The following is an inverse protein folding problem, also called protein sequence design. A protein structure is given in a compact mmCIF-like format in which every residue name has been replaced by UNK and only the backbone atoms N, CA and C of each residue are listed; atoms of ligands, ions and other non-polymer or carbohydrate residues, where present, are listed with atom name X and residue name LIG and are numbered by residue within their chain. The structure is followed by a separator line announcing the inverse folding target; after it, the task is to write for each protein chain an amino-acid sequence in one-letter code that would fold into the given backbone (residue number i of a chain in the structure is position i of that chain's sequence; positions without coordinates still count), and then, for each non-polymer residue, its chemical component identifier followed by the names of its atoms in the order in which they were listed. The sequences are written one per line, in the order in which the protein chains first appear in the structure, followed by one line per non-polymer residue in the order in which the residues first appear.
data_IF_178691781818
#
_entry.id   IF_178691781818
#
_cell.length_a   1.000
_cell.length_b   1.000
_cell.length_c   1.000
_cell.angle_alpha   90.00
_cell.angle_beta   90.00
_cell.angle_gamma   90.00
#
_symmetry.space_group_name_H-M   'P 1'
#
loop_
_entity.id
_entity.type
_entity.pdbx_description
1 polymer ?
#
# COMPACT_ATOMS: atom_id res chain seq x y z
N UNK A 1 -28.34 -4.72 -0.51
CA UNK A 1 -27.49 -5.75 -0.93
C UNK A 1 -25.81 -5.56 -1.06
N UNK A 2 -25.17 -5.00 -0.56
CA UNK A 2 -23.73 -5.00 -0.93
C UNK A 2 -22.89 -6.11 -1.90
N UNK A 3 -23.13 -5.45 -3.11
CA UNK A 3 -22.23 -7.10 -4.31
C UNK A 3 -20.93 -6.69 -3.96
N UNK A 4 -20.30 -7.78 -4.28
CA UNK A 4 -19.47 -7.26 -4.47
C UNK A 4 -18.75 -7.10 -5.65
N UNK A 5 -18.19 -6.01 -6.15
CA UNK A 5 -18.17 -5.35 -7.46
C UNK A 5 -17.54 -5.80 -8.29
N UNK A 6 -16.50 -6.81 -8.07
CA UNK A 6 -15.59 -8.34 -8.65
C UNK A 6 -15.31 -8.99 -7.47
N UNK A 7 -15.24 -10.47 -8.43
CA UNK A 7 -14.83 -11.26 -7.20
C UNK A 7 -13.31 -11.37 -7.52
N UNK A 8 -12.86 -10.74 -8.94
CA UNK A 8 -11.29 -10.60 -8.87
C UNK A 8 -10.64 -9.61 -9.10
N UNK A 9 -9.99 -9.22 -7.98
CA UNK A 9 -9.21 -7.93 -8.02
C UNK A 9 -7.73 -8.40 -8.68
N UNK A 10 -7.71 -7.41 -10.07
CA UNK A 10 -6.22 -7.59 -10.59
C UNK A 10 -5.27 -7.37 -9.60
N UNK A 11 -4.11 -8.07 -9.49
CA UNK A 11 -2.46 -7.47 -8.67
C UNK A 11 -2.22 -5.99 -9.12
N UNK A 12 -2.24 -5.54 -8.36
CA UNK A 12 -1.60 -3.91 -8.02
C UNK A 12 -0.93 -3.89 -7.60
N UNK A 13 0.26 -3.99 -7.75
CA UNK A 13 1.48 -3.76 -7.21
C UNK A 13 1.47 -2.06 -6.50
N UNK A 14 2.13 -1.71 -5.36
CA UNK A 14 1.83 -0.72 -4.68
C UNK A 14 1.11 0.09 -4.68
N UNK A 15 -0.51 -0.57 -4.45
CA UNK A 15 -1.63 0.29 -4.57
C UNK A 15 -2.39 -0.32 -3.00
N UNK A 16 -3.31 0.55 -2.57
CA UNK A 16 -4.04 0.21 -0.91
C UNK A 16 -5.11 0.86 -1.24
N UNK A 17 -5.93 0.71 -0.44
CA UNK A 17 -7.31 1.07 -0.29
C UNK A 17 -7.76 1.40 1.80
N UNK A 18 -8.57 2.59 2.11
CA UNK A 18 -9.00 2.50 2.94
C UNK A 18 -10.39 2.46 3.33
N UNK A 19 -11.23 1.29 3.81
CA UNK A 19 -12.24 1.47 4.06
C UNK A 19 -13.05 1.74 5.07
N UNK A 20 -14.17 2.67 5.32
CA UNK A 20 -14.82 2.81 5.89
C UNK A 20 -16.28 2.28 6.84
N UNK A 21 -16.22 1.21 7.47
CA UNK A 21 -17.51 0.51 7.86
C UNK A 21 -18.15 0.87 8.74
N UNK A 22 -19.78 1.41 8.43
CA UNK A 22 -20.51 1.74 9.18
C UNK A 22 -21.54 0.51 10.13
N UNK A 23 -21.32 0.20 11.08
CA UNK A 23 -21.50 -1.16 11.82
C UNK A 23 -22.40 -0.98 13.06
N UNK A 24 -23.52 -1.02 13.01
CA UNK A 24 -24.92 -1.22 13.80
C UNK A 24 -25.06 -2.34 14.34
N UNK A 25 -24.94 -2.31 15.78
CA UNK A 25 -24.74 -3.35 16.88
C UNK A 25 -26.31 -3.56 17.44
N UNK A 26 -26.71 -4.73 17.43
CA UNK A 26 -28.40 -4.97 18.12
C UNK A 26 -28.50 -5.50 19.45
N UNK A 27 -29.80 -5.44 19.90
CA UNK A 27 -29.70 -5.68 21.43
C UNK A 27 -29.08 -7.39 21.37
N UNK A 28 -29.17 -8.16 20.72
CA UNK A 28 -28.19 -9.48 20.78
C UNK A 28 -27.25 -9.62 20.60
N UNK A 29 -26.52 -8.28 20.40
CA UNK A 29 -24.90 -7.98 19.76
C UNK A 29 -24.82 -8.60 18.91
N UNK A 30 -25.70 -8.39 17.56
CA UNK A 30 -24.94 -9.15 16.45
C UNK A 30 -24.72 -8.20 15.29
N UNK A 31 -23.79 -7.99 15.25
CA UNK A 31 -23.38 -7.18 14.23
C UNK A 31 -23.50 -6.91 12.58
N UNK A 32 -24.48 -5.86 12.28
CA UNK A 32 -25.17 -5.32 11.04
C UNK A 32 -24.39 -4.31 10.19
N UNK A 33 -23.73 -4.23 8.93
CA UNK A 33 -23.28 -3.52 7.94
C UNK A 33 -24.09 -2.82 7.38
N UNK A 34 -24.06 -1.56 7.72
CA UNK A 34 -25.37 -0.33 7.45
C UNK A 34 -24.33 0.00 5.23
N UNK A 35 -23.12 0.55 5.71
CA UNK A 35 -22.52 0.77 4.55
C UNK A 35 -21.08 0.40 4.65
N UNK A 36 -20.65 1.01 3.54
CA UNK A 36 -18.85 0.63 3.18
C UNK A 36 -18.93 2.08 2.73
N UNK A 37 -18.16 2.63 3.00
CA UNK A 37 -17.16 3.71 2.56
C UNK A 37 -15.80 4.34 1.69
N UNK A 38 -15.87 4.03 0.92
CA UNK A 38 -14.48 3.99 -0.24
C UNK A 38 -13.37 5.27 0.37
N UNK A 39 -14.16 6.18 0.96
CA UNK A 39 -13.61 7.64 1.24
C UNK A 39 -13.97 8.07 2.59
N UNK A 40 -13.37 7.17 3.32
CA UNK A 40 -13.51 7.61 5.17
C UNK A 40 -13.05 9.25 5.41
N UNK A 41 -14.19 9.70 6.30
CA UNK A 41 -13.29 11.11 6.62
C UNK A 41 -12.49 11.19 7.58
N UNK A 42 -10.93 11.60 7.26
CA UNK A 42 -9.82 11.66 7.96
C UNK A 42 -9.88 13.74 8.56
N UNK A 43 -11.14 14.34 8.54
CA UNK A 43 -10.60 15.80 8.76
C UNK A 43 -11.00 14.99 10.63
N UNK A 44 -10.58 16.39 11.29
CA UNK A 44 -10.21 16.29 12.86
C UNK A 44 -11.17 17.21 13.25
N UNK A 45 -12.84 16.87 13.57
CA UNK A 45 -13.77 17.53 14.05
C UNK A 45 -13.65 17.76 15.60
N UNK A 46 -13.60 16.55 16.22
CA UNK A 46 -13.49 16.59 17.78
C UNK A 46 -12.18 16.04 18.40
N UNK A 47 -11.85 15.72 19.63
CA UNK A 47 -11.26 15.50 20.47
C UNK A 47 -10.55 14.16 20.07
N UNK A 48 -11.52 13.07 20.42
CA UNK A 48 -11.96 12.44 20.04
C UNK A 48 -10.91 11.73 18.93
N UNK A 49 -11.49 12.08 17.72
CA UNK A 49 -10.98 12.25 16.40
C UNK A 49 -9.05 12.51 16.64
N UNK A 50 -8.57 12.75 17.34
CA UNK A 50 -7.25 13.43 17.48
C UNK A 50 -6.29 11.96 18.36
N UNK A 51 -7.37 11.37 19.16
CA UNK A 51 -7.05 10.18 19.41
C UNK A 51 -6.82 8.67 18.41
N UNK A 52 -7.91 8.50 17.73
CA UNK A 52 -7.66 7.97 16.61
C UNK A 52 -7.05 8.27 14.95
N UNK A 53 -7.40 9.28 14.49
CA UNK A 53 -6.49 9.36 13.55
C UNK A 53 -5.48 9.45 12.65
N UNK A 54 -4.87 10.54 13.61
CA UNK A 54 -3.49 10.69 13.72
C UNK A 54 -2.72 8.99 13.90
N UNK A 55 -3.12 8.16 14.60
CA UNK A 55 -2.51 6.49 15.40
C UNK A 55 -2.79 5.52 14.06
N UNK A 56 -4.17 6.08 13.62
CA UNK A 56 -3.77 5.20 12.08
C UNK A 56 -3.73 5.66 10.75
N UNK A 57 -3.61 6.64 10.47
CA UNK A 57 -2.41 6.53 9.43
C UNK A 57 -1.12 6.49 9.93
N UNK A 58 -0.67 6.67 11.11
CA UNK A 58 0.38 6.03 11.24
C UNK A 58 0.95 4.66 11.13
N UNK A 59 0.07 3.66 11.82
CA UNK A 59 -0.32 2.35 11.34
C UNK A 59 -0.18 1.85 9.88
N UNK A 60 -0.51 2.94 8.99
CA UNK A 60 -0.82 2.28 7.48
C UNK A 60 0.28 2.81 6.88
N UNK A 61 0.78 3.77 7.14
CA UNK A 61 2.70 4.37 6.90
C UNK A 61 3.17 2.97 7.18
N UNK A 62 3.33 2.55 8.39
CA UNK A 62 4.25 1.48 8.93
C UNK A 62 4.13 -0.06 8.34
N UNK A 63 2.45 -0.46 7.92
CA UNK A 63 2.01 -1.54 7.24
C UNK A 63 2.16 -1.82 5.87
N UNK A 64 2.58 -0.37 4.92
CA UNK A 64 2.64 -0.11 3.79
C UNK A 64 4.15 -0.56 3.88
N UNK A 65 4.79 -0.50 4.43
CA UNK A 65 6.65 -0.05 4.13
C UNK A 65 6.81 0.92 3.02
N UNK A 66 6.46 1.98 3.27
CA UNK A 66 6.74 2.58 1.90
C UNK A 66 8.26 3.24 1.43
N UNK A 67 8.90 2.27 0.44
CA UNK A 67 10.44 2.86 -0.31
C UNK A 67 10.45 3.85 0.14
N UNK A 68 11.90 3.97 0.75
CA UNK A 68 12.96 4.99 1.05
C UNK A 68 13.15 6.02 -0.66
N UNK A 69 13.60 6.84 -0.82
CA UNK A 69 13.71 7.02 -2.19
C UNK A 69 15.08 8.37 -1.88
N UNK A 70 15.85 8.04 -2.45
CA UNK A 70 17.49 8.76 -2.76
C UNK A 70 16.93 9.52 -3.86
N UNK A 71 16.77 11.11 -3.62
CA UNK A 71 16.17 12.12 -4.86
C UNK A 71 17.44 12.30 -6.04
N UNK A 72 18.55 11.74 -5.28
CA UNK A 72 19.60 12.34 -6.27
C UNK A 72 20.04 11.17 -7.13
N UNK A 73 19.92 10.12 -6.70
CA UNK A 73 19.84 8.32 -7.42
C UNK A 73 18.92 8.70 -8.50
N UNK A 74 17.59 8.93 -8.26
CA UNK A 74 16.84 8.90 -9.03
C UNK A 74 16.58 10.31 -10.30
N UNK A 75 16.91 11.49 -9.61
CA UNK A 75 17.54 12.31 -11.00
C UNK A 75 18.57 11.67 -11.97
N UNK A 76 19.88 11.44 -11.40
CA UNK A 76 20.95 10.68 -11.85
C UNK A 76 19.99 10.02 -12.61
N UNK A 77 19.74 8.90 -12.78
CA UNK A 77 19.01 7.61 -13.21
C UNK A 77 17.88 8.35 -14.26
N UNK A 78 17.46 9.03 -14.44
CA UNK A 78 16.08 10.14 -15.30
C UNK A 78 17.41 11.11 -15.80
N UNK A 79 17.95 11.51 -15.80
CA UNK A 79 18.91 12.48 -16.69
C UNK A 79 19.65 11.31 -17.74
N UNK A 80 20.39 10.35 -16.92
CA UNK A 80 20.89 9.11 -18.19
C UNK A 80 19.75 8.65 -19.15
N UNK A 81 18.46 8.58 -18.20
CA UNK A 81 17.45 7.92 -19.54
C UNK A 81 17.00 8.82 -20.53
N UNK A 82 16.71 10.23 -20.63
CA UNK A 82 16.14 11.14 -21.16
C UNK A 82 16.94 12.17 -21.59
N UNK A 83 18.90 11.87 -21.51
CA UNK A 83 19.55 11.99 -22.62
C UNK A 83 19.82 13.84 -22.32
N UNK A 84 19.80 14.05 -20.60
CA UNK A 84 19.53 16.00 -20.50
C UNK A 84 20.74 16.34 -20.72
N UNK A 85 21.70 15.64 -20.65
CA UNK A 85 23.19 15.81 -20.62
C UNK A 85 23.95 15.97 -21.91
N UNK A 86 23.04 15.49 -22.97
CA UNK A 86 23.95 15.63 -24.31
C UNK A 86 23.96 16.46 -25.16
N UNK A 87 23.09 18.03 -25.01
CA UNK A 87 22.89 18.55 -25.91
C UNK A 87 23.93 20.24 -25.68
N UNK A 88 25.37 19.56 -24.50
CA UNK A 88 26.34 20.96 -24.68
C UNK A 88 27.30 20.05 -25.02
N UNK A 89 27.77 20.94 -26.16
CA UNK A 89 28.96 20.73 -26.60
C UNK A 89 29.33 18.94 -27.19
N UNK A 90 30.37 19.17 -28.65
CA UNK A 90 29.64 17.69 -29.60
C UNK A 90 31.15 17.37 -28.98
N UNK A 91 30.86 16.80 -27.89
CA UNK A 91 32.07 15.53 -27.43
C UNK A 91 31.38 14.01 -27.84
N UNK A 92 32.11 13.14 -27.86
CA UNK A 92 31.90 11.88 -28.81
C UNK A 92 31.13 11.14 -27.17
N UNK A 93 30.22 11.27 -27.58
CA UNK A 93 28.90 9.75 -26.62
C UNK A 93 29.48 8.93 -25.68
N UNK A 94 29.94 9.50 -24.47
CA UNK A 94 30.55 8.27 -23.68
C UNK A 94 29.93 6.88 -24.05
N UNK A 95 30.26 5.73 -24.41
CA UNK A 95 29.50 4.38 -24.59
C UNK A 95 29.09 4.29 -22.97
N UNK A 96 27.59 3.84 -23.66
CA UNK A 96 26.51 3.95 -22.86
C UNK A 96 26.37 2.91 -21.92
N UNK A 97 27.28 3.31 -20.47
CA UNK A 97 27.56 2.41 -19.55
C UNK A 97 26.16 1.77 -19.21
N UNK A 98 26.14 0.27 -19.18
CA UNK A 98 24.85 0.05 -19.31
C UNK A 98 24.94 -0.23 -17.76
N UNK A 99 24.59 0.82 -16.92
CA UNK A 99 23.70 0.45 -15.05
C UNK A 99 22.76 -0.94 -15.53
N UNK A 100 23.14 -1.91 -14.79
CA UNK A 100 21.90 -2.61 -14.52
C UNK A 100 20.88 -1.82 -13.44
N UNK A 101 19.63 -2.31 -14.04
CA UNK A 101 18.41 -2.11 -13.40
C UNK A 101 18.01 -2.45 -12.16
N UNK A 102 19.26 -3.51 -11.93
CA UNK A 102 18.98 -4.08 -10.39
C UNK A 102 19.66 -3.11 -9.59
N UNK A 103 21.15 -2.38 -10.33
CA UNK A 103 22.04 -1.64 -8.99
C UNK A 103 21.14 -0.16 -9.30
N UNK A 104 20.60 0.31 -10.58
CA UNK A 104 19.48 1.61 -9.92
C UNK A 104 18.75 1.61 -9.10
N UNK A 105 17.61 0.31 -9.48
CA UNK A 105 16.78 0.42 -8.66
C UNK A 105 17.14 -0.03 -6.85
N UNK A 106 18.42 -0.48 -6.88
CA UNK A 106 19.22 -0.40 -5.03
C UNK A 106 19.40 0.77 -4.93
N UNK A 107 20.53 1.90 -5.74
CA UNK A 107 20.56 2.98 -5.69
C UNK A 107 19.50 4.00 -5.00
N UNK A 108 18.77 4.24 -6.11
CA UNK A 108 17.11 4.61 -5.89
C UNK A 108 16.29 4.42 -4.25
N UNK A 109 16.05 3.17 -4.50
CA UNK A 109 15.49 2.95 -3.01
C UNK A 109 15.95 2.29 -1.91
N UNK A 110 17.62 2.98 -1.74
CA UNK A 110 18.15 2.45 -0.84
C UNK A 110 18.39 1.20 -0.27
N UNK A 111 18.32 0.37 -1.05
CA UNK A 111 18.83 -1.35 -0.81
C UNK A 111 17.34 -1.99 -0.32
N UNK A 112 15.98 -0.78 -0.66
CA UNK A 112 15.08 -1.64 -0.17
C UNK A 112 14.08 -2.56 -0.74
N UNK A 113 13.75 -3.41 -0.47
CA UNK A 113 13.06 -4.87 -1.07
C UNK A 113 11.89 -4.92 -0.72
N UNK A 114 10.84 -4.92 -2.31
CA UNK A 114 9.52 -4.98 -1.71
C UNK A 114 9.05 -6.64 -0.96
N UNK A 115 8.29 -6.23 0.13
CA UNK A 115 7.38 -7.30 0.79
C UNK A 115 7.30 -8.50 -0.30
N UNK A 116 7.55 -9.70 -0.17
CA UNK A 116 6.40 -10.65 -0.63
C UNK A 116 5.10 -10.79 -0.80
N UNK A 117 4.25 -11.19 -1.27
CA UNK A 117 2.95 -11.25 -1.59
C UNK A 117 2.52 -12.22 -0.32
N UNK A 118 2.00 -12.21 0.92
CA UNK A 118 1.56 -13.36 1.28
C UNK A 118 2.37 -12.63 3.30
N UNK A 119 3.75 -12.68 3.23
CA UNK A 119 4.45 -12.39 4.11
C UNK A 119 3.51 -11.13 4.77
N UNK A 120 4.27 -11.24 6.75
CA UNK A 120 3.64 -10.66 7.73
C UNK A 120 4.02 -9.21 7.56
N UNK A 121 3.61 -7.91 7.63
CA UNK A 121 4.40 -6.69 7.50
C UNK A 121 5.27 -6.63 8.92
N UNK A 122 6.26 -5.78 9.21
CA UNK A 122 7.35 -6.01 9.75
C UNK A 122 6.88 -4.88 11.43
N UNK A 123 5.93 -4.18 11.07
CA UNK A 123 5.17 -3.76 12.16
C UNK A 123 4.08 -3.71 11.70
N UNK A 124 2.44 -4.00 12.35
CA UNK A 124 1.28 -4.12 11.99
C UNK A 124 0.59 -2.76 12.78
N UNK A 125 1.06 -1.83 13.81
CA UNK A 125 0.57 -1.49 14.71
C UNK A 125 -0.53 -1.96 15.47
N UNK A 126 -1.86 -0.94 15.24
CA UNK A 126 -3.34 -1.57 15.85
C UNK A 126 -4.13 -2.56 14.64
N UNK A 127 -3.42 -2.66 13.46
CA UNK A 127 -3.80 -3.47 12.84
C UNK A 127 -4.28 -5.00 12.86
N UNK A 128 -4.89 -5.74 12.79
CA UNK A 128 -4.82 -7.28 12.75
C UNK A 128 -5.64 -7.65 11.23
N UNK A 129 -4.49 -8.82 10.84
CA UNK A 129 -5.01 -9.51 9.56
C UNK A 129 -6.10 -10.46 9.34
N UNK A 130 -7.18 -9.93 9.24
CA UNK A 130 -8.23 -10.61 9.23
C UNK A 130 -8.25 -11.82 7.90
N UNK A 131 -7.61 -11.45 7.11
CA UNK A 131 -7.73 -12.55 5.84
C UNK A 131 -6.13 -12.44 5.07
N UNK A 132 -5.45 -13.73 4.50
CA UNK A 132 -5.67 -14.80 4.79
C UNK A 132 -5.63 -15.22 6.27
N UNK A 133 -6.38 -15.70 7.13
CA UNK A 133 -6.26 -16.41 8.49
C UNK A 133 -6.85 -17.39 8.65
N UNK A 134 -6.58 -18.75 9.49
CA UNK A 134 -7.65 -19.85 9.71
C UNK A 134 -8.72 -19.59 9.72
N UNK A 135 -9.75 -18.43 10.66
CA UNK A 135 -11.04 -17.65 10.89
C UNK A 135 -11.53 -17.97 8.98
N UNK A 136 -10.73 -16.62 8.53
CA UNK A 136 -11.12 -16.67 6.91
C UNK A 136 -11.63 -17.82 6.62
N UNK A 137 -10.69 -18.63 6.61
CA UNK A 137 -10.68 -20.15 5.80
C UNK A 137 -11.49 -20.78 6.17
N UNK A 138 -12.16 -21.03 7.29
CA UNK A 138 -13.75 -21.56 7.84
C UNK A 138 -14.25 -21.07 7.36
N UNK A 139 -14.36 -19.57 7.59
CA UNK A 139 -15.63 -19.17 6.78
C UNK A 139 -16.31 -19.50 5.78
N UNK A 140 -15.06 -19.30 4.77
CA UNK A 140 -14.97 -19.21 3.27
C UNK A 140 -15.31 -20.40 3.06
N UNK A 141 -14.85 -21.72 3.94
CA UNK A 141 -15.52 -22.89 3.36
C UNK A 141 -16.85 -22.99 3.26
N UNK A 142 -17.49 -22.75 4.65
CA UNK A 142 -18.81 -22.88 5.14
C UNK A 142 -19.88 -22.20 4.67
N UNK A 143 -19.56 -20.83 3.24
CA UNK A 143 -20.12 -20.14 2.70
C UNK A 143 -19.96 -21.02 1.20
N UNK A 144 -19.04 -21.73 1.08
CA UNK A 144 -19.04 -22.32 -0.43
C UNK A 144 -20.15 -23.85 0.28
N UNK A 145 -20.67 -24.27 1.06
CA UNK A 145 -21.52 -25.60 1.59
C UNK A 145 -22.50 -25.27 1.93
N UNK A 146 -23.01 -23.24 1.35
CA UNK A 146 -24.42 -23.18 1.57
C UNK A 146 -24.74 -22.84 0.04
#
# INVERSE_FOLDING_TARGET
TLVCVEDNIPAAPCTFELFGFDVLIDEDYTPWILEVNASPSLEVDCSEDLEVKPQLIEDIVRLIDIAPVDRHALLAALNRRLGVHDAVDGVKKPLREKVSWADEFQSIFCGWTSRPTGDDPLETGNFERLAPSPAYSQLHKAKRAL
#
